data_IF_081443755911
#
_entry.id   IF_081443755911
#
_cell.length_a   1.000
_cell.length_b   1.000
_cell.length_c   1.000
_cell.angle_alpha   90.00
_cell.angle_beta   90.00
_cell.angle_gamma   90.00
#
_symmetry.space_group_name_H-M   'P 1'
#
loop_
_entity.id
_entity.type
_entity.pdbx_description
1 polymer ?
#
# COMPACT_ATOMS: atom_id res chain seq x y z
N UNK A 1 -28.27 -13.34 23.62
CA UNK A 1 -29.96 -13.12 23.08
C UNK A 1 -30.36 -14.73 23.76
N UNK A 2 -31.38 -15.21 24.31
CA UNK A 2 -32.16 -15.55 24.56
C UNK A 2 -32.06 -17.13 23.69
N UNK A 3 -31.75 -18.47 23.99
CA UNK A 3 -31.70 -19.47 23.19
C UNK A 3 -30.10 -19.06 22.30
N UNK A 4 -29.29 -18.67 22.46
CA UNK A 4 -28.02 -18.54 21.57
C UNK A 4 -27.80 -19.63 20.81
N UNK A 5 -27.48 -19.78 20.38
CA UNK A 5 -26.12 -20.90 19.53
C UNK A 5 -24.73 -20.59 19.44
N UNK A 6 -24.03 -21.79 18.75
CA UNK A 6 -22.74 -21.64 18.38
C UNK A 6 -22.29 -20.80 17.29
N UNK A 7 -23.12 -20.44 16.82
CA UNK A 7 -23.30 -19.20 15.10
C UNK A 7 -23.15 -18.00 15.72
N UNK A 8 -24.25 -17.91 16.77
CA UNK A 8 -24.46 -16.34 17.58
C UNK A 8 -23.03 -15.72 18.55
N UNK A 9 -22.05 -16.59 18.97
CA UNK A 9 -21.08 -16.41 19.74
C UNK A 9 -20.13 -16.19 18.39
N UNK A 10 -19.86 -17.10 17.23
CA UNK A 10 -18.80 -16.76 16.72
C UNK A 10 -19.65 -15.10 15.93
N UNK A 11 -20.43 -14.87 15.14
CA UNK A 11 -21.12 -13.14 14.68
C UNK A 11 -20.70 -12.12 15.79
N UNK A 12 -21.03 -12.30 16.73
CA UNK A 12 -20.77 -11.38 18.10
C UNK A 12 -19.60 -11.50 17.98
N UNK A 13 -18.33 -12.50 17.97
CA UNK A 13 -17.13 -12.01 18.58
C UNK A 13 -16.60 -11.43 17.52
N UNK A 14 -16.71 -11.95 15.97
CA UNK A 14 -16.37 -11.28 14.72
C UNK A 14 -17.23 -9.55 14.85
N UNK A 15 -18.14 -9.32 15.07
CA UNK A 15 -18.83 -7.91 15.55
C UNK A 15 -17.58 -7.02 16.54
N UNK A 16 -17.40 -7.55 17.34
CA UNK A 16 -17.05 -6.81 18.53
C UNK A 16 -15.34 -7.26 18.60
N UNK A 17 -14.54 -7.68 17.68
CA UNK A 17 -13.54 -8.06 17.23
C UNK A 17 -12.90 -8.76 16.27
N UNK A 18 -13.41 -7.44 14.98
CA UNK A 18 -13.72 -8.13 13.30
C UNK A 18 -11.81 -8.05 13.16
N UNK A 19 -11.10 -7.02 14.00
CA UNK A 19 -9.40 -7.28 13.44
C UNK A 19 -8.81 -7.96 14.18
N UNK A 20 -9.26 -8.37 15.48
CA UNK A 20 -8.61 -9.62 15.76
C UNK A 20 -9.21 -11.19 15.12
N UNK A 21 -10.13 -11.16 14.94
CA UNK A 21 -10.54 -12.19 14.20
C UNK A 21 -10.10 -12.50 12.48
N UNK A 22 -9.92 -11.30 12.00
CA UNK A 22 -9.10 -11.28 10.54
C UNK A 22 -7.43 -10.88 10.84
N UNK A 23 -7.16 -10.78 11.86
CA UNK A 23 -5.41 -11.22 12.28
C UNK A 23 -4.87 -12.60 12.13
N UNK A 24 -5.64 -13.54 12.61
CA UNK A 24 -5.91 -14.63 12.82
C UNK A 24 -6.06 -15.77 11.47
N UNK A 25 -7.08 -15.31 10.66
CA UNK A 25 -7.30 -15.50 9.77
C UNK A 25 -6.52 -15.47 8.81
N UNK A 26 -6.41 -14.50 8.22
CA UNK A 26 -4.38 -13.58 7.45
C UNK A 26 -3.34 -14.44 7.98
N UNK A 27 -2.86 -14.65 8.89
CA UNK A 27 -1.96 -15.77 9.70
C UNK A 27 -2.30 -17.49 9.73
N UNK A 28 -3.47 -18.01 9.65
CA UNK A 28 -3.70 -19.09 9.08
C UNK A 28 -3.16 -19.62 7.80
N UNK A 29 -3.62 -18.35 6.83
CA UNK A 29 -3.58 -18.49 5.37
C UNK A 29 -2.06 -18.41 5.07
N UNK A 30 -1.45 -17.43 5.54
CA UNK A 30 0.02 -17.39 4.85
C UNK A 30 1.07 -18.53 5.72
N UNK A 31 0.40 -19.15 7.02
CA UNK A 31 1.40 -20.41 7.45
C UNK A 31 0.88 -21.43 6.91
N UNK A 32 -0.56 -21.63 6.50
CA UNK A 32 -0.97 -22.84 5.55
C UNK A 32 -0.14 -22.93 3.64
N UNK A 33 -0.33 -21.72 3.37
CA UNK A 33 0.72 -21.63 1.97
C UNK A 33 2.39 -21.69 2.38
N UNK A 34 2.82 -21.36 3.72
CA UNK A 34 4.07 -21.92 4.23
C UNK A 34 4.14 -23.46 3.92
N UNK A 35 3.03 -23.82 4.86
CA UNK A 35 3.41 -25.68 5.23
C UNK A 35 3.02 -26.27 3.90
N UNK A 36 2.36 -25.96 2.69
CA UNK A 36 2.22 -26.99 1.40
C UNK A 36 3.85 -26.57 1.18
N UNK A 37 4.14 -25.69 0.79
CA UNK A 37 5.55 -25.17 0.68
C UNK A 37 6.77 -26.71 1.46
N UNK A 38 6.22 -26.45 2.81
CA UNK A 38 7.41 -27.13 3.71
C UNK A 38 7.64 -28.65 3.60
N UNK A 39 5.79 -29.28 3.38
CA UNK A 39 5.39 -30.51 3.26
C UNK A 39 5.84 -30.73 1.67
N UNK A 40 5.95 -30.31 0.81
CA UNK A 40 6.65 -30.01 -0.44
C UNK A 40 8.29 -30.65 -0.49
N UNK A 41 9.10 -30.05 0.41
CA UNK A 41 10.10 -29.95 0.74
C UNK A 41 10.67 -31.10 1.67
N UNK A 42 10.26 -31.02 2.45
CA UNK A 42 10.50 -32.08 3.66
C UNK A 42 9.61 -32.91 4.09
N UNK A 43 8.50 -33.44 4.19
CA UNK A 43 7.12 -34.55 3.84
C UNK A 43 6.48 -34.48 5.17
N UNK A 44 6.79 -32.70 5.86
CA UNK A 44 5.79 -33.05 6.73
C UNK A 44 5.67 -31.38 7.22
N UNK A 45 4.45 -30.89 7.24
CA UNK A 45 3.86 -29.98 7.68
C UNK A 45 4.47 -29.52 9.27
N UNK A 46 5.00 -27.83 9.18
CA UNK A 46 5.60 -27.24 10.62
C UNK A 46 4.65 -26.52 11.38
N UNK A 47 3.23 -25.82 10.78
CA UNK A 47 2.86 -24.86 11.52
C UNK A 47 1.47 -25.32 11.95
N UNK A 48 0.60 -25.77 11.20
CA UNK A 48 -0.26 -26.70 11.21
C UNK A 48 -1.32 -25.51 12.02
N UNK A 49 -1.67 -24.44 11.68
CA UNK A 49 -2.48 -23.51 12.39
C UNK A 49 -3.51 -23.78 12.24
N UNK A 50 -4.68 -24.00 13.19
CA UNK A 50 -6.17 -23.85 12.97
C UNK A 50 -6.74 -22.85 12.54
N UNK A 51 -7.67 -22.88 12.46
CA UNK A 51 -8.44 -22.19 12.11
C UNK A 51 -9.17 -20.59 13.61
N UNK A 52 -9.75 -19.58 13.10
CA UNK A 52 -10.19 -18.85 14.32
C UNK A 52 -11.29 -19.38 15.12
N UNK A 53 -12.65 -20.26 14.04
CA UNK A 53 -13.15 -21.08 14.45
C UNK A 53 -12.75 -22.85 15.38
N UNK A 54 -11.64 -23.16 15.22
CA UNK A 54 -11.10 -24.46 15.76
C UNK A 54 -10.71 -23.83 17.13
N UNK A 55 -9.63 -22.77 16.74
CA UNK A 55 -8.81 -22.01 18.12
C UNK A 55 -10.03 -21.97 19.19
N UNK A 56 -11.60 -20.88 18.57
CA UNK A 56 -12.72 -20.36 19.58
C UNK A 56 -12.91 -22.05 20.17
N UNK A 57 -13.44 -23.26 19.94
CA UNK A 57 -13.53 -24.22 19.95
C UNK A 57 -13.19 -24.69 21.19
N UNK A 58 -11.15 -24.85 20.98
CA UNK A 58 -10.65 -25.26 22.00
C UNK A 58 -10.47 -24.45 23.24
N UNK A 59 -10.71 -23.46 23.24
CA UNK A 59 -11.03 -22.24 24.39
C UNK A 59 -12.11 -23.08 25.38
N UNK A 60 -11.74 -22.61 26.45
CA UNK A 60 -12.54 -23.54 27.73
C UNK A 60 -13.28 -22.59 27.93
N UNK A 61 -13.17 -21.24 27.87
CA UNK A 61 -14.41 -20.52 28.05
C UNK A 61 -15.95 -20.84 27.18
N UNK A 62 -15.33 -21.28 25.68
CA UNK A 62 -15.83 -21.17 24.54
C UNK A 62 -17.13 -22.80 24.88
N UNK A 63 -15.95 -23.43 26.03
CA UNK A 63 -17.10 -24.97 26.08
C UNK A 63 -17.49 -24.77 27.03
N UNK A 64 -17.90 -23.51 28.50
CA UNK A 64 -18.35 -23.29 29.34
C UNK A 64 -19.71 -22.57 28.73
N UNK A 65 -19.65 -21.76 27.77
CA UNK A 65 -20.82 -21.29 26.76
C UNK A 65 -21.74 -21.89 26.21
N UNK A 66 -21.01 -22.69 25.50
CA UNK A 66 -21.73 -24.04 24.74
C UNK A 66 -22.46 -25.16 25.62
N UNK A 67 -21.89 -25.15 26.83
CA UNK A 67 -22.56 -26.36 27.65
C UNK A 67 -23.73 -26.18 28.24
N UNK A 68 -24.90 -27.06 27.94
CA UNK A 68 -26.20 -27.46 28.17
C UNK A 68 -26.84 -26.81 29.24
N UNK A 69 -25.94 -26.82 30.57
CA UNK A 69 -26.17 -26.35 31.83
C UNK A 69 -26.25 -24.61 31.78
N UNK A 70 -24.73 -24.19 31.12
CA UNK A 70 -24.63 -23.08 31.50
C UNK A 70 -25.79 -22.46 30.42
N UNK A 71 -26.57 -23.19 29.43
CA UNK A 71 -27.51 -22.24 28.35
C UNK A 71 -28.05 -22.44 29.12
N UNK A 72 -28.67 -22.96 29.90
CA UNK A 72 -30.16 -23.27 30.61
C UNK A 72 -30.03 -22.16 32.06
N UNK A 73 -29.46 -22.00 32.56
CA UNK A 73 -29.09 -21.24 33.22
C UNK A 73 -29.14 -19.37 32.84
N UNK A 74 -28.84 -19.61 31.70
CA UNK A 74 -28.53 -18.22 31.29
C UNK A 74 -29.73 -18.12 31.16
N UNK A 75 -30.61 -18.92 29.68
CA UNK A 75 -32.12 -18.69 29.95
C UNK A 75 -32.89 -18.57 30.64
N UNK A 76 -33.11 -18.79 31.85
CA UNK A 76 -33.60 -18.70 32.97
C UNK A 76 -33.83 -17.08 33.52
N UNK A 77 -32.25 -17.15 33.79
CA UNK A 77 -31.97 -15.45 34.02
C UNK A 77 -31.78 -14.38 33.66
N UNK A 78 -32.33 -14.80 31.55
CA UNK A 78 -32.41 -13.79 30.58
C UNK A 78 -32.98 -12.65 30.76
N UNK A 79 -32.76 -11.46 31.03
CA UNK A 79 -33.49 -10.23 30.58
C UNK A 79 -32.71 -9.57 29.66
N UNK A 80 -33.85 -8.91 28.70
CA UNK A 80 -33.90 -8.28 27.73
C UNK A 80 -33.02 -6.73 28.08
N UNK A 81 -33.66 -6.13 28.68
CA UNK A 81 -33.17 -4.77 29.25
C UNK A 81 -31.84 -5.06 29.83
N UNK A 82 -31.65 -5.59 30.38
CA UNK A 82 -30.01 -6.02 30.94
C UNK A 82 -29.00 -6.16 29.84
N UNK A 83 -29.36 -7.06 28.65
CA UNK A 83 -28.80 -7.64 27.45
C UNK A 83 -28.66 -6.47 26.53
N UNK A 84 -30.02 -5.93 26.72
CA UNK A 84 -29.66 -4.50 25.40
C UNK A 84 -28.49 -2.80 25.91
N UNK A 85 -28.68 -3.39 27.80
CA UNK A 85 -27.81 -2.32 28.29
C UNK A 85 -26.11 -2.58 28.23
N UNK A 86 -25.94 -4.34 28.57
CA UNK A 86 -24.78 -4.96 28.53
C UNK A 86 -24.12 -4.45 27.50
N UNK A 87 -24.73 -5.09 26.14
CA UNK A 87 -24.70 -4.65 24.61
C UNK A 87 -24.43 -2.93 24.09
N UNK A 88 -24.67 -2.39 24.88
CA UNK A 88 -24.41 -0.90 24.50
C UNK A 88 -22.92 -0.51 24.94
N UNK A 89 -23.25 -1.14 26.23
CA UNK A 89 -21.76 -0.87 27.12
C UNK A 89 -20.81 -1.46 26.38
N UNK A 90 -20.89 -2.53 25.91
CA UNK A 90 -19.70 -3.67 25.19
C UNK A 90 -19.57 -2.77 24.14
N UNK A 91 -20.26 -2.32 23.11
CA UNK A 91 -20.02 -1.72 21.49
C UNK A 91 -19.65 -0.30 22.21
N UNK A 92 -19.85 0.80 22.86
CA UNK A 92 -19.38 2.32 23.40
C UNK A 92 -17.81 1.38 24.28
N UNK A 93 -17.39 0.74 24.28
CA UNK A 93 -16.00 0.12 24.99
C UNK A 93 -14.87 -0.09 23.53
N UNK A 94 -15.51 -0.83 22.36
CA UNK A 94 -15.19 -1.72 21.44
C UNK A 94 -14.86 -0.73 20.06
N UNK A 95 -15.88 0.26 20.05
CA UNK A 95 -16.09 1.32 18.83
C UNK A 95 -14.85 2.40 18.82
N UNK A 96 -14.87 2.49 19.64
CA UNK A 96 -13.58 3.65 19.00
C UNK A 96 -12.27 2.68 19.10
N UNK A 97 -11.74 1.70 19.28
CA UNK A 97 -10.80 0.65 18.91
C UNK A 97 -10.97 0.51 17.49
N UNK A 98 -12.16 -0.24 17.13
CA UNK A 98 -12.57 -0.66 15.55
C UNK A 98 -12.08 0.91 14.83
N UNK A 99 -12.90 2.25 15.03
CA UNK A 99 -12.67 3.70 14.44
C UNK A 99 -11.38 3.67 14.89
N UNK A 100 -10.49 3.61 15.39
CA UNK A 100 -8.69 4.28 15.38
C UNK A 100 -8.07 3.33 14.21
N UNK A 101 -8.50 1.36 14.40
CA UNK A 101 -7.97 0.70 13.35
C UNK A 101 -8.35 0.91 12.23
N UNK A 102 -9.83 1.47 11.97
CA UNK A 102 -10.35 1.27 10.21
C UNK A 102 -9.68 2.47 10.15
N UNK A 103 -9.41 4.20 10.66
CA UNK A 103 -8.97 5.14 10.51
C UNK A 103 -7.32 4.92 10.09
N UNK A 104 -6.55 4.07 10.87
CA UNK A 104 -5.27 3.65 10.81
C UNK A 104 -5.08 2.89 9.18
N UNK A 105 -6.03 2.42 8.68
CA UNK A 105 -6.19 1.16 7.57
C UNK A 105 -6.51 2.18 6.42
N UNK A 106 -7.29 3.00 6.71
CA UNK A 106 -7.62 3.77 5.60
C UNK A 106 -6.63 4.89 5.42
N UNK A 107 -6.06 5.59 6.37
CA UNK A 107 -4.62 6.43 6.12
C UNK A 107 -4.06 6.14 5.05
N UNK A 108 -3.33 4.42 5.68
CA UNK A 108 -2.36 3.77 4.79
C UNK A 108 -2.70 3.50 3.49
N UNK A 109 -4.39 3.38 3.06
CA UNK A 109 -4.45 3.09 1.56
C UNK A 109 -4.56 4.46 0.69
N UNK A 110 -5.09 4.99 1.91
CA UNK A 110 -5.14 6.53 1.08
C UNK A 110 -3.54 7.01 0.24
N UNK A 111 -2.29 6.54 0.80
CA UNK A 111 -0.96 7.46 0.34
C UNK A 111 -0.39 5.81 -0.44
N UNK A 112 -1.33 5.03 -0.71
CA UNK A 112 -0.91 3.67 -1.92
C UNK A 112 -1.82 3.37 -3.09
N UNK A 113 -1.68 2.95 -3.98
CA UNK A 113 -2.41 2.71 -5.29
C UNK A 113 -2.50 1.31 -4.85
N UNK A 114 -4.23 0.93 -4.99
CA UNK A 114 -5.03 -0.14 -4.78
C UNK A 114 -4.57 -1.23 -6.02
N UNK A 115 -3.94 -1.09 -6.89
CA UNK A 115 -3.64 -1.88 -8.10
C UNK A 115 -2.14 -2.65 -7.78
N UNK A 116 -2.21 -3.66 -8.36
CA UNK A 116 -1.10 -4.49 -8.86
C UNK A 116 -0.34 -4.05 -10.23
N UNK A 117 0.84 -3.06 -10.40
CA UNK A 117 1.27 -2.89 -11.59
C UNK A 117 1.96 -4.02 -12.23
N UNK A 118 1.82 -4.05 -13.98
CA UNK A 118 2.41 -4.69 -14.52
C UNK A 118 3.70 -5.12 -14.48
N UNK A 119 4.36 -3.96 -13.93
CA UNK A 119 6.18 -4.37 -13.89
C UNK A 119 6.30 -4.94 -11.77
N UNK A 120 5.20 -5.20 -11.61
CA UNK A 120 5.78 -5.70 -10.06
C UNK A 120 6.33 -7.04 -10.35
N UNK A 121 6.25 -8.23 -11.03
CA UNK A 121 7.23 -9.32 -10.84
C UNK A 121 8.79 -8.75 -11.53
N UNK A 122 8.63 -7.92 -12.08
CA UNK A 122 9.87 -7.76 -12.57
C UNK A 122 10.97 -6.73 -11.45
N UNK A 123 10.14 -5.81 -11.08
CA UNK A 123 10.37 -5.07 -9.45
C UNK A 123 11.13 -6.40 -8.42
N UNK A 124 10.32 -7.18 -7.95
CA UNK A 124 10.47 -8.32 -7.67
C UNK A 124 11.62 -9.22 -7.79
N UNK A 125 11.57 -9.49 -9.06
CA UNK A 125 12.62 -10.20 -9.69
C UNK A 125 14.23 -9.40 -9.87
N UNK A 126 13.81 -8.07 -9.56
CA UNK A 126 15.42 -7.45 -9.50
C UNK A 126 15.85 -7.56 -8.10
N UNK A 127 14.70 -7.04 -7.28
CA UNK A 127 15.16 -7.30 -5.22
C UNK A 127 15.86 -9.20 -4.91
N UNK A 128 15.28 -10.21 -6.01
CA UNK A 128 15.73 -11.53 -5.34
C UNK A 128 17.19 -11.50 -5.95
N UNK A 129 17.26 -10.54 -7.32
CA UNK A 129 18.67 -11.37 -7.62
C UNK A 129 19.75 -11.45 -6.76
N UNK A 130 20.90 -12.14 -6.78
CA UNK A 130 21.78 -12.36 -5.88
C UNK A 130 22.90 -11.05 -5.61
N UNK A 131 23.22 -10.62 -7.16
CA UNK A 131 23.98 -9.32 -6.55
C UNK A 131 23.21 -8.17 -6.74
N UNK A 132 22.02 -8.08 -6.62
CA UNK A 132 21.28 -6.34 -6.08
C UNK A 132 21.84 -6.15 -4.77
N UNK A 133 23.10 -5.17 -4.48
CA UNK A 133 22.96 -4.55 -3.74
C UNK A 133 22.04 -3.98 -2.48
N UNK A 134 22.51 -3.86 -1.26
CA UNK A 134 21.51 -3.26 -0.38
C UNK A 134 21.07 -1.84 -0.57
N UNK A 135 21.88 -1.11 -1.18
CA UNK A 135 21.20 0.38 -1.56
C UNK A 135 20.10 0.34 -2.77
N UNK A 136 20.02 -0.83 -3.81
CA UNK A 136 19.09 -0.78 -4.53
C UNK A 136 17.81 -1.62 -4.35
N UNK A 137 18.27 -2.82 -3.33
CA UNK A 137 17.30 -3.37 -2.69
C UNK A 137 15.98 -2.14 -1.51
N UNK A 138 16.64 -1.42 -1.04
CA UNK A 138 15.47 -0.42 -0.07
C UNK A 138 15.37 0.56 -1.43
N UNK A 139 15.57 0.79 -2.42
CA UNK A 139 15.02 1.91 -3.37
C UNK A 139 14.02 1.09 -3.96
N UNK A 140 14.10 -0.25 -4.44
CA UNK A 140 12.47 -1.72 -4.89
C UNK A 140 11.70 -1.62 -3.49
N UNK A 141 12.16 -1.72 -2.47
CA UNK A 141 11.32 -2.15 -1.75
C UNK A 141 10.26 -0.74 -1.13
N UNK A 142 10.99 0.53 -1.72
CA UNK A 142 10.04 2.10 -1.38
C UNK A 142 9.38 2.12 -2.73
N UNK A 143 9.46 1.65 -3.41
CA UNK A 143 8.62 1.80 -4.90
C UNK A 143 7.39 0.84 -4.45
N UNK A 144 7.79 -0.48 -3.63
CA UNK A 144 6.86 -1.29 -3.83
C UNK A 144 5.80 -0.71 -2.40
N UNK A 145 6.00 -0.51 -1.34
CA UNK A 145 5.23 -0.01 -0.70
C UNK A 145 4.28 1.44 -1.51
N UNK A 146 4.61 1.61 -2.37
CA UNK A 146 3.66 2.76 -2.72
C UNK A 146 2.11 2.35 -3.49
N UNK A 147 2.31 0.87 -3.10
CA UNK A 147 1.15 -0.18 -3.78
C UNK A 147 0.81 -1.22 -2.61
N UNK A 148 -0.52 -1.56 -3.15
CA UNK A 148 -1.54 -2.11 -1.66
C UNK A 148 -2.45 -2.87 -2.95
N UNK A 149 -1.63 -4.53 -2.59
CA UNK A 149 -2.21 -5.42 -3.61
C UNK A 149 -1.92 -6.85 -2.73
N UNK A 150 -2.47 -7.76 -2.75
CA UNK A 150 -2.16 -9.73 -2.13
C UNK A 150 -0.37 -9.76 -2.38
N UNK A 151 -0.27 -9.62 -3.54
CA UNK A 151 1.15 -10.25 -4.09
C UNK A 151 2.02 -9.45 -3.34
N UNK A 152 1.85 -7.83 -3.64
CA UNK A 152 2.74 -7.02 -2.71
C UNK A 152 2.64 -7.64 -1.48
N UNK A 153 1.45 -7.16 -0.45
CA UNK A 153 1.43 -7.60 0.68
C UNK A 153 1.90 -9.22 1.19
N UNK A 154 1.86 -10.07 0.40
CA UNK A 154 2.48 -11.45 0.23
C UNK A 154 3.94 -11.34 0.40
N UNK A 155 4.92 -10.74 -0.68
CA UNK A 155 6.15 -10.09 -0.52
C UNK A 155 7.04 -9.76 0.22
N UNK A 156 6.12 -8.63 0.56
CA UNK A 156 6.52 -8.07 2.73
C UNK A 156 6.29 -9.26 3.43
N UNK A 157 5.42 -10.10 3.51
CA UNK A 157 5.73 -11.27 4.77
C UNK A 157 7.05 -11.66 4.12
N UNK A 158 6.99 -12.32 3.20
CA UNK A 158 8.09 -13.27 2.43
C UNK A 158 9.41 -12.04 3.38
N UNK A 159 9.93 -11.01 2.62
CA UNK A 159 10.61 -10.15 3.18
C UNK A 159 10.78 -10.34 4.70
N UNK A 160 9.86 -9.65 5.39
CA UNK A 160 10.10 -9.56 6.99
C UNK A 160 10.43 -11.67 7.67
N UNK A 161 10.00 -12.03 6.76
CA UNK A 161 10.54 -13.97 7.45
C UNK A 161 11.69 -14.45 6.92
N UNK A 162 12.35 -13.68 5.58
CA UNK A 162 13.37 -13.90 5.43
C UNK A 162 14.86 -13.36 4.94
N UNK A 163 14.62 -11.75 4.80
CA UNK A 163 15.50 -11.22 4.79
C UNK A 163 16.44 -11.15 5.62
N UNK A 164 18.07 -11.17 5.85
CA UNK A 164 18.59 -11.12 6.39
C UNK A 164 19.20 -9.30 6.79
N UNK A 165 19.12 -8.85 6.05
CA UNK A 165 19.28 -7.46 6.34
C UNK A 165 18.32 -6.51 7.46
N UNK A 166 18.47 -5.82 8.60
CA UNK A 166 17.40 -5.69 9.65
C UNK A 166 17.09 -4.11 9.03
N UNK A 167 17.44 -3.51 8.26
CA UNK A 167 16.77 -1.95 7.80
C UNK A 167 15.97 -2.95 6.67
N UNK A 168 15.77 -3.89 5.63
CA UNK A 168 15.03 -4.35 4.91
C UNK A 168 13.93 -5.39 5.57
N UNK A 169 13.83 -5.42 6.86
CA UNK A 169 13.08 -5.98 7.74
C UNK A 169 12.27 -5.25 7.75
N UNK A 170 12.84 -4.20 9.01
CA UNK A 170 11.74 -2.90 9.91
C UNK A 170 11.05 -2.21 8.69
N UNK A 171 11.31 -1.82 7.69
CA UNK A 171 11.21 -1.31 6.52
C UNK A 171 9.28 -2.31 6.40
N UNK A 172 9.70 -3.21 6.01
CA UNK A 172 8.48 -4.66 5.60
C UNK A 172 8.01 -4.79 6.74
N UNK A 173 8.34 -4.98 8.10
CA UNK A 173 7.24 -4.76 8.93
C UNK A 173 6.33 -3.78 9.42
N UNK A 174 6.99 -2.74 8.86
CA UNK A 174 6.51 -1.60 9.59
C UNK A 174 5.01 -0.56 8.79
N UNK A 175 5.84 -1.53 7.19
CA UNK A 175 4.61 -1.63 6.32
C UNK A 175 3.46 -2.88 6.38
N UNK A 176 3.43 -3.57 6.21
CA UNK A 176 2.26 -4.90 7.12
C UNK A 176 1.67 -3.90 8.27
N UNK A 177 2.27 -3.61 9.56
CA UNK A 177 1.73 -2.52 10.46
C UNK A 177 1.07 -1.55 9.94
N UNK A 178 1.58 -1.00 8.99
CA UNK A 178 0.16 0.27 8.76
C UNK A 178 -1.10 0.08 8.21
N UNK A 179 -1.46 -1.20 7.55
CA UNK A 179 -2.03 -2.08 7.15
C UNK A 179 -3.09 -2.94 8.03
N UNK A 180 -2.49 -2.93 9.60
CA UNK A 180 -2.62 -3.41 10.48
C UNK A 180 -2.78 -5.32 10.59
N UNK A 181 -1.53 -5.36 9.62
CA UNK A 181 -0.73 -6.79 9.78
C UNK A 181 -0.32 -7.19 10.93
N UNK A 182 -0.25 -8.00 11.22
CA UNK A 182 0.75 -8.30 12.65
C UNK A 182 2.02 -9.67 12.64
N UNK A 183 2.99 -9.37 11.70
CA UNK A 183 3.57 -9.85 11.18
C UNK A 183 4.84 -10.42 12.40
N UNK A 184 5.26 -11.60 12.48
CA UNK A 184 5.88 -12.36 13.62
C UNK A 184 7.24 -11.36 13.62
N UNK A 185 7.93 -11.13 15.07
CA UNK A 185 9.18 -10.43 14.49
C UNK A 185 10.24 -11.57 14.63
N UNK A 186 11.32 -11.39 13.61
CA UNK A 186 12.29 -12.47 13.48
C UNK A 186 13.72 -12.39 14.25
N UNK A 187 13.85 -12.86 14.81
CA UNK A 187 15.23 -12.67 15.80
C UNK A 187 16.15 -13.34 14.48
N UNK A 188 17.20 -12.07 14.43
CA UNK A 188 18.64 -12.24 13.69
C UNK A 188 19.50 -14.12 13.95
N UNK A 189 19.35 -14.50 15.23
CA UNK A 189 20.01 -15.54 15.56
C UNK A 189 19.69 -16.74 15.11
N UNK A 190 18.03 -16.61 14.83
CA UNK A 190 17.47 -17.59 14.03
C UNK A 190 17.17 -17.91 12.55
N UNK A 191 18.49 -17.08 11.94
CA UNK A 191 18.00 -16.97 10.61
C UNK A 191 19.03 -17.85 9.90
N UNK A 192 18.51 -18.60 8.86
CA UNK A 192 19.58 -19.56 7.99
C UNK A 192 20.56 -18.54 7.28
N UNK A 193 21.30 -18.69 6.79
CA UNK A 193 22.03 -18.27 6.18
C UNK A 193 23.15 -19.30 4.86
N UNK A 194 22.54 -19.35 3.74
CA UNK A 194 22.98 -20.10 2.44
C UNK A 194 23.51 -19.85 1.28
N UNK A 195 25.01 -20.22 1.71
CA UNK A 195 26.11 -19.52 0.12
C UNK A 195 27.18 -20.72 0.15
N UNK A 196 27.10 -20.86 -1.15
CA UNK A 196 28.18 -21.87 -1.23
C UNK A 196 30.03 -21.66 -1.26
N UNK A 197 29.95 -19.69 -0.96
CA UNK A 197 31.51 -19.36 -1.02
C UNK A 197 31.50 -18.95 0.82
N UNK A 198 32.63 -19.59 1.75
CA UNK A 198 32.67 -19.30 2.65
C UNK A 198 32.54 -17.50 3.00
N UNK A 199 33.97 -16.87 2.33
CA UNK A 199 33.79 -15.30 2.79
C UNK A 199 32.34 -14.71 2.52
N UNK A 200 31.48 -15.09 1.17
CA UNK A 200 30.12 -14.45 1.09
C UNK A 200 29.13 -15.24 2.43
N UNK A 201 29.52 -16.32 2.69
CA UNK A 201 28.55 -16.83 4.08
C UNK A 201 29.01 -15.96 5.36
N UNK A 202 30.27 -15.56 5.78
CA UNK A 202 30.29 -14.64 6.65
C UNK A 202 30.06 -13.42 6.65
N UNK A 203 30.26 -12.61 5.50
CA UNK A 203 29.49 -11.29 4.69
C UNK A 203 28.15 -10.93 5.28
N UNK A 204 27.39 -12.21 5.31
CA UNK A 204 25.82 -12.11 4.88
C UNK A 204 25.54 -12.60 6.83
N UNK A 205 26.17 -13.32 7.23
CA UNK A 205 26.02 -13.37 8.93
C UNK A 205 26.08 -11.81 9.71
N UNK A 206 27.33 -11.16 9.53
CA UNK A 206 28.45 -10.55 10.29
C UNK A 206 28.27 -9.10 9.79
N UNK A 207 28.60 -8.56 8.11
CA UNK A 207 28.53 -7.27 8.01
C UNK A 207 27.10 -6.82 7.84
N UNK A 208 26.29 -7.94 6.51
CA UNK A 208 25.14 -7.35 5.60
C UNK A 208 24.44 -7.27 6.50
N UNK A 209 23.40 -8.04 7.59
CA UNK A 209 22.53 -7.59 8.40
C UNK A 209 22.49 -6.18 9.25
N UNK A 210 23.28 -5.63 9.69
CA UNK A 210 23.64 -4.49 10.01
C UNK A 210 24.49 -2.87 9.10
N UNK A 211 24.39 -3.66 7.80
CA UNK A 211 24.35 -2.13 6.69
C UNK A 211 23.07 -1.69 6.82
N UNK A 212 23.25 0.03 6.46
CA UNK A 212 21.98 0.48 6.66
C UNK A 212 22.10 1.72 5.67
N UNK A 213 21.54 1.74 4.56
CA UNK A 213 21.65 2.73 3.39
C UNK A 213 20.68 4.06 3.93
N UNK A 214 21.34 5.11 3.89
CA UNK A 214 20.18 6.68 3.78
C UNK A 214 20.06 7.10 2.58
N UNK A 215 18.76 6.95 2.33
CA UNK A 215 18.48 7.64 0.93
C UNK A 215 18.20 9.21 0.71
N UNK A 216 18.94 10.19 0.12
CA UNK A 216 18.88 11.22 -0.58
C UNK A 216 17.24 11.54 -0.75
N UNK A 217 16.84 12.53 -0.50
CA UNK A 217 15.00 12.76 -0.76
C UNK A 217 15.07 13.77 -1.11
N UNK A 218 15.93 14.18 -2.21
CA UNK A 218 15.95 15.15 -3.88
C UNK A 218 15.62 15.05 -4.58
N UNK A 219 15.13 15.90 -5.46
CA UNK A 219 14.73 15.57 -7.27
C UNK A 219 16.04 15.20 -7.79
N UNK A 220 17.23 15.53 -7.75
CA UNK A 220 18.45 15.05 -8.22
C UNK A 220 18.58 13.32 -8.18
N UNK A 221 18.20 13.15 -6.49
CA UNK A 221 18.67 11.55 -6.26
C UNK A 221 17.43 10.88 -7.17
N UNK A 222 16.44 11.41 -7.43
CA UNK A 222 15.59 11.02 -8.15
C UNK A 222 15.51 10.69 -9.40
N UNK A 223 15.96 12.05 -10.20
CA UNK A 223 16.48 12.10 -11.61
C UNK A 223 17.81 11.29 -12.25
N UNK A 224 18.47 11.36 -11.32
CA UNK A 224 19.80 10.19 -11.38
C UNK A 224 19.54 8.53 -11.35
N UNK A 225 18.56 8.35 -10.00
CA UNK A 225 17.83 7.10 -10.60
C UNK A 225 17.02 6.64 -11.80
N UNK A 226 15.97 7.69 -12.08
CA UNK A 226 15.48 7.25 -12.85
C UNK A 226 15.98 7.03 -14.87
N UNK A 227 17.35 7.98 -14.67
CA UNK A 227 18.46 7.83 -15.87
C UNK A 227 19.29 6.19 -15.58
N UNK A 228 19.52 5.70 -14.43
CA UNK A 228 20.47 5.18 -13.92
C UNK A 228 20.37 3.43 -13.61
N UNK A 229 18.84 3.71 -13.05
CA UNK A 229 18.50 3.06 -12.56
C UNK A 229 17.41 1.63 -12.88
N UNK A 230 17.84 0.35 -12.73
CA UNK A 230 16.72 -0.65 -13.32
C UNK A 230 15.20 -0.27 -13.15
N UNK A 231 14.94 -0.41 -11.97
CA UNK A 231 13.72 -0.10 -11.16
C UNK A 231 12.95 0.96 -10.91
N UNK A 232 13.43 2.01 -11.87
CA UNK A 232 12.76 3.52 -12.37
C UNK A 232 12.51 2.97 -13.84
N UNK A 233 13.34 2.42 -14.94
CA UNK A 233 13.19 2.54 -16.28
C UNK A 233 12.68 0.84 -16.46
N UNK A 234 11.86 0.50 -15.63
CA UNK A 234 11.18 -0.59 -16.10
C UNK A 234 9.16 0.05 -15.72
N UNK A 235 9.61 1.11 -14.89
CA UNK A 235 7.96 1.56 -14.60
C UNK A 235 7.30 1.95 -15.85
N UNK A 236 5.57 1.76 -15.60
CA UNK A 236 4.39 2.32 -16.88
C UNK A 236 3.44 2.54 -16.38
N UNK A 237 2.46 3.46 -16.65
CA UNK A 237 1.67 4.10 -15.93
C UNK A 237 0.59 4.40 -17.21
N UNK A 238 -0.58 3.79 -16.51
CA UNK A 238 -1.92 4.04 -17.92
C UNK A 238 -2.12 5.60 -17.74
N UNK A 239 -2.14 6.12 -16.85
CA UNK A 239 -2.46 7.17 -17.06
C UNK A 239 -1.47 8.14 -15.80
N UNK A 240 -1.23 9.89 -16.38
CA UNK A 240 -0.63 10.49 -15.64
C UNK A 240 -1.54 11.73 -15.45
N UNK A 241 -2.03 12.06 -13.74
CA UNK A 241 -3.18 12.69 -13.08
C UNK A 241 -2.44 14.10 -13.55
N UNK A 242 -2.81 15.12 -14.30
CA UNK A 242 -2.39 16.34 -14.00
C UNK A 242 -3.84 17.30 -13.42
N UNK A 243 -3.18 17.93 -12.53
CA UNK A 243 -4.43 18.46 -11.37
C UNK A 243 -3.89 19.67 -10.25
N UNK A 244 -4.13 20.16 -10.01
CA UNK A 244 -4.31 21.30 -8.36
C UNK A 244 -4.22 20.40 -7.50
N UNK A 245 -3.34 20.83 -6.59
CA UNK A 245 -3.03 20.39 -5.26
C UNK A 245 -4.26 20.96 -4.12
N UNK A 246 -5.05 21.82 -4.84
CA UNK A 246 -5.71 22.05 -3.81
C UNK A 246 -7.51 21.18 -4.22
N UNK A 247 -7.49 20.17 -5.89
CA UNK A 247 -7.60 18.99 -5.89
C UNK A 247 -7.88 17.73 -5.23
N UNK A 248 -7.02 17.64 -4.61
CA UNK A 248 -6.48 16.46 -4.28
C UNK A 248 -7.93 15.32 -2.89
N UNK A 249 -8.36 15.86 -3.04
CA UNK A 249 -9.80 14.75 -3.00
C UNK A 249 -10.55 14.50 -3.40
N UNK A 250 -10.64 14.91 -4.66
CA UNK A 250 -11.55 14.57 -5.95
C UNK A 250 -10.39 13.62 -6.71
N UNK A 251 -8.92 13.79 -6.60
CA UNK A 251 -8.45 13.27 -7.28
C UNK A 251 -8.47 11.62 -6.88
N UNK A 252 -8.40 11.84 -5.45
CA UNK A 252 -8.07 10.70 -4.87
C UNK A 252 -9.28 9.37 -4.71
N UNK A 253 -10.55 9.92 -5.32
CA UNK A 253 -11.86 9.48 -5.60
C UNK A 253 -11.56 8.79 -6.88
N UNK A 254 -11.05 9.60 -7.93
CA UNK A 254 -10.55 9.12 -9.15
C UNK A 254 -9.49 7.92 -9.64
N UNK A 255 -8.21 8.24 -8.71
CA UNK A 255 -7.46 7.29 -8.66
C UNK A 255 -8.13 5.61 -8.22
N UNK A 256 -8.64 6.10 -6.97
CA UNK A 256 -9.53 4.72 -6.22
C UNK A 256 -10.34 3.88 -7.21
N UNK A 257 -11.31 4.95 -8.42
CA UNK A 257 -11.60 4.19 -9.55
C UNK A 257 -10.92 3.52 -10.29
N UNK A 258 -9.76 3.88 -11.19
CA UNK A 258 -9.28 3.83 -12.10
C UNK A 258 -8.47 2.40 -11.52
N UNK A 259 -7.86 2.86 -10.25
CA UNK A 259 -7.13 1.11 -9.33
C UNK A 259 -8.38 0.06 -9.34
N UNK A 260 -10.01 0.16 -9.39
CA UNK A 260 -10.74 -0.67 -9.28
C UNK A 260 -10.75 -1.13 -11.05
N UNK A 261 -10.46 -0.16 -11.53
CA UNK A 261 -10.32 -1.27 -13.20
C UNK A 261 -9.23 -1.81 -13.43
N UNK A 262 -8.03 -1.75 -12.44
CA UNK A 262 -6.58 -2.29 -12.54
C UNK A 262 -5.75 -1.44 -13.43
N UNK A 263 -6.32 0.05 -13.54
CA UNK A 263 -5.44 0.81 -14.18
C UNK A 263 -4.68 1.42 -13.02
N UNK A 264 -3.14 1.60 -13.46
CA UNK A 264 -1.61 1.71 -12.78
C UNK A 264 -2.03 3.68 -13.13
N UNK A 265 -1.63 4.49 -11.98
CA UNK A 265 -2.52 5.82 -12.02
C UNK A 265 -0.44 6.52 -11.98
N UNK A 266 0.09 7.42 -12.20
CA UNK A 266 0.55 8.27 -12.08
C UNK A 266 0.17 9.19 -11.30
N UNK A 267 0.90 9.72 -9.98
CA UNK A 267 0.39 10.81 -9.37
C UNK A 267 1.38 11.56 -8.35
N UNK A 268 2.14 12.12 -8.42
CA UNK A 268 2.98 12.73 -7.97
C UNK A 268 3.25 12.69 -6.49
N UNK A 269 1.57 13.06 -5.16
CA UNK A 269 2.35 13.24 -4.28
C UNK A 269 1.87 11.40 -3.28
N UNK A 270 1.18 10.72 -4.10
CA UNK A 270 1.64 9.28 -4.10
C UNK A 270 2.91 8.62 -4.47
N UNK A 271 2.95 9.06 -5.77
CA UNK A 271 4.36 8.32 -6.35
C UNK A 271 5.77 8.60 -6.06
N UNK A 272 6.18 10.32 -6.14
CA UNK A 272 7.07 10.73 -5.44
C UNK A 272 7.34 12.03 -4.70
N UNK A 273 6.21 11.90 -4.01
CA UNK A 273 5.87 12.96 -3.15
C UNK A 273 7.24 12.98 -1.56
N UNK A 274 7.79 12.37 -1.79
CA UNK A 274 9.30 11.97 -0.72
C UNK A 274 10.02 12.87 -1.63
N UNK A 275 10.22 13.51 -3.12
CA UNK A 275 11.43 14.31 -3.87
C UNK A 275 10.85 15.08 -4.29
N UNK A 276 9.77 15.26 -4.72
CA UNK A 276 9.44 16.22 -5.38
C UNK A 276 8.37 17.28 -4.26
N UNK A 277 9.12 17.79 -3.41
CA UNK A 277 8.40 19.19 -2.45
C UNK A 277 9.03 20.50 -3.23
N UNK A 278 7.52 21.16 -2.69
CA UNK A 278 7.71 22.72 -3.11
C UNK A 278 9.12 23.02 -3.04
N UNK A 279 9.48 23.06 -1.59
CA UNK A 279 10.66 23.52 -1.18
C UNK A 279 12.40 23.31 -1.71
N UNK A 280 11.70 22.07 -2.70
CA UNK A 280 12.98 21.26 -3.50
C UNK A 280 13.16 21.71 -4.74
N UNK A 281 12.09 22.99 -5.40
CA UNK A 281 11.89 23.05 -6.48
C UNK A 281 13.41 23.42 -7.21
N UNK A 282 13.63 22.16 -8.66
CA UNK A 282 15.15 23.22 -8.77
C UNK A 282 15.01 22.39 -10.42
N UNK A 283 15.97 22.56 -11.25
CA UNK A 283 15.73 21.75 -12.82
C UNK A 283 15.56 20.29 -12.72
N UNK A 284 16.32 19.46 -12.09
CA UNK A 284 16.07 17.86 -11.42
C UNK A 284 14.26 17.55 -11.62
N UNK A 285 13.70 18.53 -10.75
CA UNK A 285 12.21 18.65 -10.96
C UNK A 285 11.49 18.20 -12.40
N UNK A 286 11.58 19.10 -13.02
CA UNK A 286 11.16 18.99 -14.31
C UNK A 286 11.45 18.24 -15.44
N UNK A 287 12.57 17.20 -15.11
CA UNK A 287 13.34 16.29 -15.99
C UNK A 287 12.74 15.19 -15.43
N UNK A 288 12.85 15.42 -13.86
CA UNK A 288 11.73 14.29 -13.03
C UNK A 288 10.35 14.18 -13.69
N UNK A 289 9.67 15.27 -13.80
CA UNK A 289 8.29 15.10 -14.97
C UNK A 289 8.06 14.74 -16.02
N UNK A 290 9.05 15.40 -16.52
CA UNK A 290 8.89 14.86 -17.74
C UNK A 290 9.26 13.43 -18.29
N UNK A 291 10.42 13.07 -17.47
CA UNK A 291 10.45 11.24 -17.21
C UNK A 291 8.96 10.69 -16.99
N UNK A 292 8.01 11.00 -16.42
CA UNK A 292 7.27 10.18 -15.57
C UNK A 292 5.89 10.40 -16.71
N UNK A 293 5.72 11.48 -17.43
CA UNK A 293 4.88 12.05 -18.53
C UNK A 293 5.07 11.04 -19.76
N UNK A 294 6.68 11.01 -20.12
CA UNK A 294 7.19 9.88 -20.87
C UNK A 294 6.62 8.03 -20.36
N UNK A 295 6.59 7.70 -19.28
CA UNK A 295 6.77 6.70 -18.84
C UNK A 295 5.02 6.37 -18.38
N UNK A 296 4.09 7.47 -19.05
CA UNK A 296 2.46 7.10 -18.79
C UNK A 296 2.17 7.28 -20.09
N UNK A 297 1.15 6.21 -20.64
CA UNK A 297 0.43 5.84 -21.52
C UNK A 297 -0.46 6.83 -22.56
N UNK A 298 -1.18 7.56 -21.33
CA UNK A 298 -2.03 8.51 -21.65
C UNK A 298 -2.37 9.53 -20.45
N UNK A 299 -2.48 10.73 -20.75
CA UNK A 299 -2.89 11.85 -19.57
C UNK A 299 -4.60 12.40 -19.06
N UNK A 300 -4.78 11.93 -17.79
CA UNK A 300 -5.93 13.11 -17.57
C UNK A 300 -5.84 14.25 -16.65
N UNK A 301 -6.12 15.41 -17.28
CA UNK A 301 -6.20 16.47 -16.95
C UNK A 301 -8.01 16.59 -16.12
N UNK A 302 -7.41 17.21 -14.64
CA UNK A 302 -8.69 17.14 -14.07
C UNK A 302 -9.09 18.64 -13.91
N UNK A 303 -10.19 18.63 -14.36
CA UNK A 303 -10.65 20.10 -14.51
C UNK A 303 -11.09 20.49 -13.65
N UNK A 304 -10.90 22.21 -12.86
CA UNK A 304 -11.55 22.71 -11.93
C UNK A 304 -10.39 24.38 -12.54
N UNK A 305 -10.85 25.18 -11.34
CA UNK A 305 -10.86 26.41 -11.62
C UNK A 305 -9.02 26.66 -10.86
N UNK A 306 -8.56 26.35 -10.13
CA UNK A 306 -7.36 25.91 -9.91
C UNK A 306 -6.26 25.08 -10.94
N UNK A 307 -6.56 24.32 -11.71
CA UNK A 307 -5.98 23.43 -11.98
C UNK A 307 -5.78 24.25 -13.91
N UNK A 308 -6.89 24.90 -13.95
CA UNK A 308 -6.48 25.87 -15.37
C UNK A 308 -6.18 26.92 -14.98
N UNK A 309 -5.33 27.60 -14.08
CA UNK A 309 -4.55 28.57 -13.53
C UNK A 309 -3.44 27.81 -13.08
N UNK A 310 -3.00 26.98 -13.12
CA UNK A 310 -1.62 26.21 -12.64
C UNK A 310 -0.87 26.42 -13.80
N UNK A 311 0.53 26.81 -13.51
CA UNK A 311 1.50 26.87 -14.28
C UNK A 311 2.10 25.16 -14.73
N UNK A 312 2.24 24.34 -13.77
CA UNK A 312 2.07 22.81 -13.46
C UNK A 312 1.46 22.20 -14.22
N UNK A 313 0.21 22.54 -14.25
CA UNK A 313 -0.67 21.62 -15.50
C UNK A 313 -0.28 22.30 -16.77
N UNK A 314 -0.69 22.94 -16.70
CA UNK A 314 -0.01 23.87 -18.13
C UNK A 314 0.87 23.25 -18.82
N UNK A 315 2.08 23.04 -18.03
CA UNK A 315 3.55 22.48 -18.11
C UNK A 315 3.36 20.77 -19.04
N UNK A 316 2.52 20.29 -18.29
CA UNK A 316 2.25 19.08 -18.38
C UNK A 316 1.97 18.90 -19.37
N UNK A 317 0.47 19.26 -19.62
CA UNK A 317 -0.33 19.68 -20.77
C UNK A 317 0.28 19.52 -22.28
N UNK A 318 1.12 20.75 -22.29
CA UNK A 318 2.20 20.99 -23.48
C UNK A 318 2.82 19.97 -23.69
N UNK A 319 3.56 19.49 -22.74
CA UNK A 319 4.46 18.36 -22.64
C UNK A 319 4.39 17.38 -23.16
N UNK A 320 3.05 16.92 -22.52
CA UNK A 320 2.26 15.51 -23.00
C UNK A 320 1.73 15.37 -24.60
N UNK A 321 1.63 16.70 -25.12
CA UNK A 321 0.88 16.98 -26.22
C UNK A 321 2.09 17.10 -27.30
N UNK A 322 3.35 17.26 -26.89
CA UNK A 322 4.72 17.28 -27.75
C UNK A 322 5.20 15.21 -28.22
N UNK A 323 4.36 14.74 -27.04
CA UNK A 323 4.67 13.36 -27.33
C UNK A 323 3.64 12.30 -28.00
N UNK A 324 2.43 13.35 -28.76
CA UNK A 324 2.15 12.64 -29.45
C UNK A 324 0.83 11.45 -29.01
N UNK A 325 0.63 11.51 -27.87
CA UNK A 325 0.16 10.43 -26.83
C UNK A 325 -1.45 11.05 -26.72
N UNK A 326 -2.62 10.43 -26.00
CA UNK A 326 -3.79 11.04 -25.96
C UNK A 326 -4.00 11.66 -24.58
N UNK A 327 -4.83 12.27 -24.80
CA UNK A 327 -5.03 13.29 -23.42
C UNK A 327 -6.28 13.20 -23.17
N UNK A 328 -7.10 13.12 -22.08
CA UNK A 328 -8.44 13.29 -21.14
C UNK A 328 -8.59 13.96 -20.95
N UNK A 329 -9.56 14.38 -20.69
CA UNK A 329 -10.48 15.49 -19.46
C UNK A 329 -11.44 14.67 -18.50
N UNK A 330 -11.39 15.38 -16.86
CA UNK A 330 -12.63 14.76 -16.31
C UNK A 330 -12.92 16.41 -15.28
N UNK A 331 -14.24 16.81 -15.67
CA UNK A 331 -14.49 17.95 -14.50
C UNK A 331 -14.48 17.40 -12.91
N UNK A 332 -13.40 18.59 -11.82
CA UNK A 332 -13.87 18.26 -11.06
C UNK A 332 -14.86 17.68 -9.73
N UNK A 333 -16.38 18.24 -10.80
CA UNK A 333 -17.66 18.04 -10.67
C UNK A 333 -18.43 17.10 -10.36
N UNK A 334 -18.01 16.33 -11.67
CA UNK A 334 -18.51 15.14 -12.17
C UNK A 334 -17.98 14.39 -11.27
N UNK A 335 -16.50 14.46 -10.78
CA UNK A 335 -15.99 13.45 -9.76
C UNK A 335 -16.26 13.26 -8.28
N UNK A 336 -16.59 14.46 -7.94
CA UNK A 336 -17.73 14.84 -6.59
C UNK A 336 -19.18 14.19 -6.73
N UNK A 337 -19.73 14.11 -7.76
CA UNK A 337 -20.61 13.41 -8.12
C UNK A 337 -20.92 12.07 -8.52
N UNK A 338 -19.21 11.21 -8.43
CA UNK A 338 -19.45 10.15 -8.46
C UNK A 338 -19.29 9.78 -9.89
N UNK A 339 -19.17 10.58 -11.41
CA UNK A 339 -19.29 10.38 -12.16
C UNK A 339 -18.44 10.09 -12.74
N UNK A 340 -16.91 9.12 -13.24
CA UNK A 340 -16.04 9.10 -13.89
C UNK A 340 -15.79 8.75 -15.23
N UNK A 341 -16.47 9.58 -15.80
CA UNK A 341 -16.42 9.10 -17.48
C UNK A 341 -15.11 10.50 -18.13
N UNK A 342 -14.21 10.01 -18.47
CA UNK A 342 -13.10 10.66 -19.38
C UNK A 342 -13.50 10.95 -20.32
N UNK A 343 -13.23 12.16 -21.18
CA UNK A 343 -13.66 12.49 -22.29
C UNK A 343 -12.27 12.79 -22.85
N UNK A 344 -12.39 12.61 -24.59
CA UNK A 344 -10.59 13.68 -24.95
C UNK A 344 -11.02 14.27 -25.10
N UNK A 345 -9.74 15.40 -24.93
CA UNK A 345 -9.34 16.75 -24.65
C UNK A 345 -9.28 17.29 -26.40
N UNK A 346 -10.18 18.33 -26.11
CA UNK A 346 -10.09 19.17 -27.53
C UNK A 346 -9.22 20.04 -27.96
N UNK A 347 -8.67 20.30 -28.93
CA UNK A 347 -7.39 20.44 -29.16
C UNK A 347 -7.05 22.21 -29.19
N UNK A 348 -8.40 22.56 -29.29
CA UNK A 348 -8.58 23.58 -28.74
C UNK A 348 -8.01 24.77 -27.80
N UNK A 349 -7.35 23.69 -26.51
CA UNK A 349 -7.48 24.09 -25.49
C UNK A 349 -5.94 24.78 -25.05
N UNK A 350 -5.29 24.04 -25.97
CA UNK A 350 -3.93 23.95 -26.12
C UNK A 350 -3.22 25.73 -27.19
N UNK A 351 -3.56 26.53 -27.79
CA UNK A 351 -3.35 27.50 -28.43
C UNK A 351 -2.68 28.54 -28.10
N UNK A 352 -2.51 28.91 -26.60
CA UNK A 352 -2.15 29.99 -26.43
C UNK A 352 -1.25 30.06 -25.23
N UNK A 353 -0.30 28.83 -25.54
CA UNK A 353 1.04 28.87 -24.13
C UNK A 353 2.78 28.89 -24.60
N UNK A 354 3.20 30.04 -25.02
CA UNK A 354 4.44 30.71 -24.83
C UNK A 354 5.26 30.08 -23.44
N UNK A 355 5.45 28.64 -22.92
CA UNK A 355 6.32 28.73 -21.51
C UNK A 355 7.43 28.62 -22.00
N UNK A 356 7.92 29.62 -21.37
CA UNK A 356 9.58 29.43 -20.62
C UNK A 356 9.95 28.56 -19.76
N UNK A 357 10.87 27.63 -20.06
CA UNK A 357 11.03 26.32 -19.19
C UNK A 357 11.60 26.93 -17.39
N UNK A 358 11.93 28.64 -17.58
CA UNK A 358 12.61 29.08 -16.11
C UNK A 358 11.79 29.99 -15.31
N UNK A 359 10.69 30.56 -16.27
CA UNK A 359 9.69 30.47 -15.20
C UNK A 359 9.07 29.91 -14.21
N UNK A 360 9.30 28.59 -14.06
CA UNK A 360 8.94 27.46 -13.46
C UNK A 360 9.85 27.13 -11.87
N UNK A 361 11.24 27.63 -12.46
CA UNK A 361 12.32 27.06 -11.26
C UNK A 361 12.46 28.54 -10.77
N UNK A 362 12.59 29.68 -11.15
CA UNK A 362 12.60 31.25 -10.75
C UNK A 362 11.84 31.39 -9.81
N UNK A 363 10.54 30.12 -9.52
CA UNK A 363 9.61 30.14 -8.28
C UNK A 363 8.76 31.70 -7.67
N UNK A 364 8.39 32.53 -9.03
CA UNK A 364 7.21 33.26 -8.80
C UNK A 364 6.04 32.98 -7.96
N UNK A 365 6.20 33.91 -7.10
CA UNK A 365 5.26 33.37 -5.54
C UNK A 365 4.16 33.62 -6.39
N UNK A 366 3.16 32.82 -6.77
CA UNK A 366 1.83 32.80 -7.21
C UNK A 366 1.40 33.02 -5.49
N UNK A 367 1.28 34.38 -5.09
CA UNK A 367 -0.13 34.19 -3.51
C UNK A 367 -0.60 33.99 -3.96
#
# INVERSE_FOLDING_TARGET
EKNYEDTDIVDTLKHYYPYEWESVEIKREYYQKKDKFIKKRYGKARYRMNSPIEILFECSMYKKLASDCYKENYNNDFSYERYLVERENLWSKRKNKIDRVTKKIEKAKSKTQQVTPIFLEKLIGLYERKNTSQKDKVYIILELQKYYSDPIIQFFFKLNDTELNKQLREIAFKHLQSFNYNPRLRRQKYMQVHAGNNKRKEYLKKIYPNEVYKIPKTPSELEYRIENAKEQKIKSYDFFISHSSKDSASVQKLIKYENSNNKNIYCDWINDNDYLKRHLLCDATLSVLESRLEQSDNLIFVESDYSKNSIWCKYELNYFLSLNKPIYTIKKQDIEEGQFLISKMEEEWFIDVNYKKMALIEGENIK
#
